data_IF_345176794293
#
_entry.id   IF_345176794293
#
_cell.length_a   1.000
_cell.length_b   1.000
_cell.length_c   1.000
_cell.angle_alpha   90.00
_cell.angle_beta   90.00
_cell.angle_gamma   90.00
#
_symmetry.space_group_name_H-M   'P 1'
#
loop_
_entity.id
_entity.type
_entity.pdbx_description
1 polymer ?
#
# COMPACT_ATOMS: atom_id res chain seq x y z
N UNK A 1 46.62 29.51 55.15
CA UNK A 1 46.32 27.99 54.21
C UNK A 1 44.80 27.49 54.66
N UNK A 2 43.86 27.96 54.38
CA UNK A 2 42.68 26.98 54.62
C UNK A 2 42.53 26.12 53.81
N UNK A 3 41.70 25.38 54.55
CA UNK A 3 41.62 24.12 54.23
C UNK A 3 40.36 24.16 53.27
N UNK A 4 40.48 24.12 51.79
CA UNK A 4 38.97 23.58 51.01
C UNK A 4 37.83 22.64 51.18
N UNK A 5 36.68 22.41 51.78
CA UNK A 5 36.15 21.14 52.07
C UNK A 5 35.52 20.91 50.97
N UNK A 6 36.01 19.82 50.20
CA UNK A 6 35.60 19.14 49.36
C UNK A 6 34.19 18.68 49.33
N UNK A 7 33.59 18.15 50.50
CA UNK A 7 32.33 17.53 50.56
C UNK A 7 30.91 18.77 50.28
N UNK A 8 31.26 19.94 50.12
CA UNK A 8 30.49 20.83 49.98
C UNK A 8 30.11 20.81 48.26
N UNK A 9 30.95 20.69 47.64
CA UNK A 9 31.01 20.87 46.23
C UNK A 9 30.51 19.49 45.17
N UNK A 10 30.17 18.64 45.88
CA UNK A 10 29.65 16.83 45.24
C UNK A 10 28.62 17.17 45.23
N UNK A 11 27.83 18.05 46.54
CA UNK A 11 25.98 17.68 46.41
C UNK A 11 25.58 18.92 45.40
N UNK A 12 26.16 19.77 45.31
CA UNK A 12 25.69 20.98 44.57
C UNK A 12 25.43 20.27 42.76
N UNK A 13 26.77 19.33 42.13
CA UNK A 13 26.72 19.09 41.09
C UNK A 13 26.23 17.72 41.02
N UNK A 14 25.68 17.01 41.99
CA UNK A 14 24.51 15.43 42.07
C UNK A 14 23.30 15.89 41.38
N UNK A 15 23.13 17.44 42.23
CA UNK A 15 21.45 17.64 42.28
C UNK A 15 21.34 18.81 41.08
N UNK A 16 22.48 19.24 40.38
CA UNK A 16 21.85 19.77 38.93
C UNK A 16 21.94 18.36 37.73
N UNK A 17 22.29 17.36 38.07
CA UNK A 17 22.47 16.45 36.74
C UNK A 17 21.46 15.44 37.12
N UNK A 18 20.25 15.35 38.30
CA UNK A 18 19.44 14.95 38.35
C UNK A 18 18.05 15.58 37.78
N UNK A 19 18.14 16.68 37.69
CA UNK A 19 16.80 17.23 37.04
C UNK A 19 16.91 17.44 35.34
N UNK A 20 18.13 17.09 34.82
CA UNK A 20 17.64 16.94 33.42
C UNK A 20 16.96 15.37 32.93
N UNK A 21 16.95 14.21 33.35
CA UNK A 21 16.40 13.21 33.49
C UNK A 21 14.84 12.83 33.45
N UNK A 22 14.13 13.64 33.84
CA UNK A 22 12.57 13.94 33.87
C UNK A 22 12.28 14.66 32.71
N UNK A 23 11.69 13.98 31.33
CA UNK A 23 11.17 14.36 30.71
C UNK A 23 11.37 14.31 29.08
N UNK A 24 11.86 13.24 28.45
CA UNK A 24 12.05 12.76 27.33
C UNK A 24 11.13 11.36 27.23
N UNK A 25 10.11 11.37 28.38
CA UNK A 25 8.88 10.14 27.53
C UNK A 25 7.95 10.97 26.09
N UNK A 26 8.88 11.29 25.29
CA UNK A 26 7.51 11.26 24.03
C UNK A 26 6.97 9.63 23.99
N UNK A 27 5.92 9.57 24.43
CA UNK A 27 4.99 8.81 24.08
C UNK A 27 4.98 9.02 22.46
N UNK A 28 5.59 8.54 21.76
CA UNK A 28 5.56 8.46 20.27
C UNK A 28 4.30 8.16 19.96
N UNK A 29 3.24 9.13 20.09
CA UNK A 29 1.91 8.74 19.68
C UNK A 29 1.99 7.92 17.88
N UNK A 30 1.70 6.97 17.72
CA UNK A 30 1.89 6.27 16.73
C UNK A 30 1.24 7.00 15.64
N UNK A 31 1.87 7.69 14.85
CA UNK A 31 0.65 8.56 13.52
C UNK A 31 -0.19 7.45 13.14
N UNK A 32 -1.87 8.15 12.70
CA UNK A 32 -2.74 7.16 12.63
C UNK A 32 -2.27 6.33 11.21
N UNK A 33 -2.45 5.69 11.39
CA UNK A 33 -2.05 4.33 10.30
C UNK A 33 -3.36 4.48 9.17
N UNK A 34 -3.28 5.07 7.87
CA UNK A 34 -4.06 4.54 7.06
C UNK A 34 -4.80 3.29 6.81
N UNK A 35 -6.30 3.58 6.21
CA UNK A 35 -6.49 1.84 6.35
C UNK A 35 -7.45 1.71 4.66
N UNK A 36 -7.14 0.62 4.27
CA UNK A 36 -8.38 0.20 3.20
C UNK A 36 -8.82 -0.77 3.84
N UNK A 37 -10.37 -0.39 3.11
CA UNK A 37 -11.38 -1.58 2.60
C UNK A 37 -11.86 -1.64 1.18
N UNK A 38 -11.37 -3.24 0.83
CA UNK A 38 -11.38 -3.61 -0.59
C UNK A 38 -12.89 -4.62 -0.53
N UNK A 39 -13.58 -4.28 -1.67
CA UNK A 39 -14.59 -5.43 -1.96
C UNK A 39 -14.16 -5.69 -3.43
N UNK A 40 -13.85 -7.67 -3.41
CA UNK A 40 -13.20 -7.46 -4.95
C UNK A 40 -14.36 -9.08 -5.69
N UNK A 41 -14.38 -9.44 -6.45
CA UNK A 41 -15.58 -10.52 -7.07
C UNK A 41 -14.21 -11.09 -8.20
N UNK A 42 -13.98 -12.48 -7.66
CA UNK A 42 -13.47 -12.99 -8.50
C UNK A 42 -13.81 -13.98 -9.72
N UNK A 43 -14.02 -13.59 -11.01
CA UNK A 43 -13.93 -14.95 -11.91
C UNK A 43 -13.03 -15.50 -12.08
N UNK A 44 -13.31 -16.76 -11.96
CA UNK A 44 -11.77 -17.72 -12.11
C UNK A 44 -11.85 -18.13 -13.70
N UNK A 45 -13.15 -18.38 -14.19
CA UNK A 45 -13.11 -18.34 -15.99
C UNK A 45 -12.58 -17.63 -16.64
N UNK A 46 -12.75 -16.25 -16.14
CA UNK A 46 -11.90 -15.00 -16.75
C UNK A 46 -10.66 -14.70 -16.29
N UNK A 47 -10.08 -15.34 -15.33
CA UNK A 47 -8.92 -15.22 -14.88
C UNK A 47 -8.93 -13.05 -14.34
N UNK A 48 -10.06 -12.92 -14.20
CA UNK A 48 -10.74 -11.45 -13.75
C UNK A 48 -11.23 -10.73 -12.26
N UNK A 49 -10.21 -9.98 -11.62
CA UNK A 49 -11.15 -9.61 -10.31
C UNK A 49 -11.75 -8.09 -10.83
N UNK A 50 -12.69 -8.02 -10.24
CA UNK A 50 -13.27 -6.31 -10.39
C UNK A 50 -13.31 -6.28 -8.53
N UNK A 51 -12.75 -4.84 -8.42
CA UNK A 51 -12.83 -4.38 -7.06
C UNK A 51 -13.02 -2.99 -6.80
N UNK A 52 -13.81 -2.79 -5.60
CA UNK A 52 -13.45 -1.43 -5.44
C UNK A 52 -12.85 -1.05 -4.02
N UNK A 53 -12.11 -0.37 -3.97
CA UNK A 53 -10.97 0.01 -2.66
C UNK A 53 -11.31 1.27 -2.18
N UNK A 54 -11.42 1.05 -0.75
CA UNK A 54 -11.59 2.83 -0.28
C UNK A 54 -10.56 3.07 0.67
N UNK A 55 -9.36 4.53 0.24
CA UNK A 55 -8.45 4.65 1.32
C UNK A 55 -8.52 5.14 2.11
N UNK A 56 -8.94 5.35 3.49
CA UNK A 56 -8.83 6.80 3.91
C UNK A 56 -7.57 6.65 4.58
N UNK A 57 -6.92 8.11 4.00
CA UNK A 57 -5.49 8.55 4.16
C UNK A 57 -5.94 9.55 5.01
N UNK A 58 -4.24 9.86 5.84
CA UNK A 58 -3.84 10.59 6.65
C UNK A 58 -2.29 11.35 6.48
N UNK A 59 -2.84 12.80 6.09
CA UNK A 59 -1.78 13.81 5.60
C UNK A 59 -0.65 13.73 7.21
N UNK A 60 0.42 12.84 7.02
CA UNK A 60 1.18 12.18 8.63
C UNK A 60 2.81 13.38 8.01
N UNK A 61 2.47 13.94 6.77
CA UNK A 61 3.86 14.20 5.81
C UNK A 61 4.27 15.19 6.49
N UNK A 62 3.30 16.72 7.11
CA UNK A 62 3.96 17.82 7.45
C UNK A 62 3.69 18.93 6.75
N UNK A 63 3.64 18.42 5.20
CA UNK A 63 3.38 19.04 4.07
C UNK A 63 2.18 19.24 3.20
N UNK A 64 1.83 20.80 2.96
CA UNK A 64 0.66 20.60 1.68
C UNK A 64 0.52 19.56 0.89
N UNK A 65 0.14 18.61 0.30
CA UNK A 65 -0.53 17.70 -0.63
C UNK A 65 -1.27 18.34 -2.25
N UNK A 66 -1.01 18.02 -3.14
CA UNK A 66 -1.42 18.96 -3.99
C UNK A 66 -1.90 17.43 -4.92
N UNK A 67 -1.34 16.69 -4.53
CA UNK A 67 -1.56 15.25 -5.68
C UNK A 67 -1.61 13.94 -4.33
N UNK A 68 -2.57 13.16 -4.87
CA UNK A 68 -1.90 11.64 -4.05
C UNK A 68 -1.76 10.73 -5.40
N UNK A 69 -0.54 9.85 -4.93
CA UNK A 69 0.07 8.48 -5.99
C UNK A 69 -0.12 7.44 -5.48
N UNK A 70 -0.14 6.19 -6.34
CA UNK A 70 -0.52 5.07 -5.82
C UNK A 70 0.47 4.42 -6.98
N UNK A 71 1.38 3.20 -6.34
CA UNK A 71 1.94 2.22 -7.18
C UNK A 71 0.81 1.05 -8.17
N UNK A 72 0.41 0.75 -9.16
CA UNK A 72 0.20 -0.41 -10.10
C UNK A 72 1.09 -1.00 -9.98
N UNK A 73 1.12 -2.28 -8.93
CA UNK A 73 2.54 -2.83 -9.33
C UNK A 73 1.92 -4.26 -10.34
N UNK A 74 0.60 -4.44 -10.27
CA UNK A 74 0.28 -5.00 -10.97
C UNK A 74 0.30 -4.87 -12.46
N UNK A 75 0.46 -3.60 -12.93
CA UNK A 75 0.95 -3.27 -14.57
C UNK A 75 1.98 -3.68 -14.85
N UNK A 76 3.40 -3.81 -13.89
CA UNK A 76 4.45 -4.80 -14.12
C UNK A 76 4.19 -6.08 -15.39
N UNK A 77 3.14 -6.84 -15.35
CA UNK A 77 2.98 -7.82 -15.91
C UNK A 77 2.43 -7.78 -17.15
N UNK A 78 2.07 -6.53 -18.15
CA UNK A 78 1.17 -6.36 -19.23
C UNK A 78 2.60 -6.44 -20.55
N UNK A 79 3.37 -6.44 -19.92
CA UNK A 79 4.76 -6.84 -20.65
C UNK A 79 5.98 -7.90 -20.24
N UNK A 80 7.19 -8.68 -21.10
CA UNK A 80 7.64 -10.02 -20.67
C UNK A 80 8.80 -9.48 -19.99
N UNK A 81 9.09 -8.07 -20.27
CA UNK A 81 10.14 -7.19 -20.04
C UNK A 81 10.37 -6.59 -18.73
N UNK A 82 9.29 -6.58 -18.00
CA UNK A 82 8.75 -5.78 -16.96
C UNK A 82 8.30 -6.87 -15.77
N UNK A 83 7.95 -8.01 -16.09
CA UNK A 83 7.23 -9.25 -14.99
C UNK A 83 8.26 -8.96 -13.93
N UNK A 84 8.19 -8.88 -13.06
CA UNK A 84 8.80 -9.79 -11.69
C UNK A 84 9.26 -11.19 -11.19
N UNK A 85 10.93 -11.28 -11.58
CA UNK A 85 10.72 -12.69 -11.29
C UNK A 85 12.09 -12.51 -9.95
N UNK A 86 11.99 -13.77 -9.10
CA UNK A 86 12.67 -14.05 -8.35
C UNK A 86 13.93 -15.07 -8.74
N UNK A 87 15.08 -14.42 -8.75
CA UNK A 87 16.29 -15.44 -9.08
C UNK A 87 16.95 -14.74 -10.44
N UNK A 88 17.41 -15.29 -11.21
CA UNK A 88 17.91 -15.34 -12.69
C UNK A 88 17.06 -15.21 -13.52
N UNK A 89 15.45 -15.11 -13.34
CA UNK A 89 14.48 -15.16 -14.35
C UNK A 89 14.70 -14.63 -15.95
N UNK A 90 14.74 -15.89 -16.37
CA UNK A 90 14.74 -15.78 -18.21
C UNK A 90 13.27 -15.50 -18.14
N UNK A 91 12.48 -14.14 -18.98
CA UNK A 91 11.86 -13.56 -19.28
C UNK A 91 10.75 -15.00 -19.91
N UNK A 92 9.50 -15.15 -19.48
CA UNK A 92 8.65 -16.00 -19.64
C UNK A 92 8.18 -15.44 -21.33
N UNK A 93 7.70 -16.53 -22.26
CA UNK A 93 7.22 -16.15 -23.16
C UNK A 93 5.78 -15.93 -23.02
N UNK A 94 5.08 -15.09 -22.63
CA UNK A 94 3.68 -15.04 -22.80
C UNK A 94 3.29 -14.53 -23.92
N UNK A 95 1.78 -14.77 -24.41
CA UNK A 95 0.77 -14.36 -25.18
C UNK A 95 0.08 -13.45 -24.74
N UNK A 96 -0.68 -12.18 -25.70
CA UNK A 96 -1.53 -11.18 -25.48
C UNK A 96 -2.59 -11.83 -24.38
N UNK A 97 -2.98 -13.48 -24.12
CA UNK A 97 -4.21 -13.43 -23.43
C UNK A 97 -3.62 -14.00 -22.08
N UNK A 98 -1.93 -14.14 -21.62
CA UNK A 98 -1.31 -14.56 -20.94
C UNK A 98 -0.98 -13.47 -19.86
N UNK A 99 -0.38 -12.03 -21.16
CA UNK A 99 0.34 -11.24 -19.74
C UNK A 99 -1.66 -10.32 -18.94
N UNK A 100 -0.67 -10.01 -17.46
CA UNK A 100 -1.83 -9.54 -16.94
C UNK A 100 -1.66 -8.29 -17.20
N UNK A 101 -2.68 -7.16 -16.13
CA UNK A 101 -2.75 -5.80 -15.73
C UNK A 101 -3.53 -5.00 -15.06
N UNK A 102 -3.90 -4.10 -14.43
CA UNK A 102 -4.42 -3.26 -14.03
C UNK A 102 -4.92 -1.96 -14.33
N UNK A 103 -6.00 -2.12 -14.28
CA UNK A 103 -7.25 -0.88 -14.74
C UNK A 103 -7.82 -0.17 -13.72
N UNK A 104 -7.89 0.92 -14.08
CA UNK A 104 -8.35 2.48 -12.87
C UNK A 104 -9.20 2.23 -13.67
N UNK A 105 -11.00 1.79 -13.25
CA UNK A 105 -12.08 2.55 -13.79
C UNK A 105 -12.54 4.30 -13.19
N UNK A 106 -12.51 4.60 -12.14
CA UNK A 106 -13.20 5.48 -11.46
C UNK A 106 -12.08 5.63 -10.47
N UNK A 107 -12.11 6.90 -10.01
CA UNK A 107 -11.57 7.62 -9.06
C UNK A 107 -12.51 8.65 -8.37
N UNK A 108 -12.74 8.43 -6.82
CA UNK A 108 -13.42 9.58 -5.71
C UNK A 108 -12.77 10.01 -5.01
N UNK A 109 -12.71 11.23 -4.67
CA UNK A 109 -12.21 11.83 -3.77
C UNK A 109 -13.00 12.43 -2.72
N UNK A 110 -13.40 11.70 -1.55
CA UNK A 110 -14.62 12.28 -0.92
C UNK A 110 -15.76 12.24 -1.72
N UNK A 111 -16.21 11.27 -2.14
CA UNK A 111 -17.10 11.15 -2.74
C UNK A 111 -17.22 11.59 -4.19
N UNK A 112 -16.49 12.57 -4.58
CA UNK A 112 -16.56 13.52 -5.71
C UNK A 112 -15.43 12.75 -6.94
N UNK A 113 -16.10 12.46 -8.24
CA UNK A 113 -15.17 12.02 -8.98
C UNK A 113 -13.97 13.17 -9.77
N UNK A 114 -13.11 12.70 -9.68
CA UNK A 114 -11.86 13.49 -10.14
C UNK A 114 -11.12 12.87 -11.02
N UNK A 115 -10.76 13.88 -11.94
CA UNK A 115 -10.10 12.88 -13.08
C UNK A 115 -8.54 12.67 -13.05
N UNK A 116 -7.81 11.25 -13.53
CA UNK A 116 -6.38 10.53 -12.87
C UNK A 116 -5.64 10.38 -13.89
N UNK A 117 -4.56 10.27 -14.21
CA UNK A 117 -3.73 9.69 -15.33
C UNK A 117 -2.91 8.01 -14.35
N UNK A 118 -2.55 7.20 -15.03
CA UNK A 118 -2.63 6.20 -15.37
C UNK A 118 -1.16 5.73 -16.01
N UNK A 119 -0.08 5.53 -15.94
CA UNK A 119 0.84 5.63 -17.11
C UNK A 119 2.38 4.67 -15.61
N UNK A 120 3.19 4.16 -16.57
CA UNK A 120 3.86 3.44 -16.21
C UNK A 120 4.13 3.36 -14.85
N UNK A 121 3.06 2.19 -14.38
CA UNK A 121 2.14 1.65 -13.25
C UNK A 121 2.14 2.00 -11.97
N UNK A 122 1.74 3.85 -12.24
CA UNK A 122 1.90 4.93 -11.48
C UNK A 122 0.29 5.66 -11.82
N UNK A 123 -0.68 5.59 -10.36
CA UNK A 123 -1.68 6.18 -10.36
C UNK A 123 -1.62 7.77 -9.98
N UNK A 124 -2.10 8.84 -10.70
CA UNK A 124 -1.77 9.85 -10.31
C UNK A 124 -2.97 10.43 -10.19
N UNK A 125 -3.31 11.05 -8.88
CA UNK A 125 -4.97 12.03 -9.00
C UNK A 125 -4.74 13.53 -8.53
N UNK A 126 -4.51 14.40 -9.04
CA UNK A 126 -4.86 15.66 -8.36
C UNK A 126 -5.56 16.00 -7.77
N UNK A 127 -5.52 16.49 -6.56
CA UNK A 127 -6.50 17.22 -5.41
C UNK A 127 -6.81 18.38 -6.19
N UNK A 128 -8.63 18.69 -6.32
CA UNK A 128 -9.32 20.10 -6.32
C UNK A 128 -8.61 20.93 -4.98
N UNK A 129 -8.66 20.36 -3.78
CA UNK A 129 -8.05 21.60 -3.18
C UNK A 129 -6.60 20.90 -2.74
N UNK A 130 -5.64 21.73 -2.36
CA UNK A 130 -4.76 21.10 -1.19
C UNK A 130 -4.94 20.31 -0.04
N UNK A 131 -4.51 18.94 0.43
CA UNK A 131 -4.83 18.64 1.52
C UNK A 131 -3.72 19.27 3.06
N UNK A 132 -4.41 19.58 3.66
CA UNK A 132 -3.28 20.42 4.76
C UNK A 132 -2.73 19.47 5.40
N UNK A 133 -1.54 19.74 6.24
CA UNK A 133 -1.10 18.52 7.55
C UNK A 133 -2.26 18.60 8.35
N UNK A 134 -1.98 17.41 8.49
CA UNK A 134 -2.83 16.38 9.32
C UNK A 134 -4.36 16.20 9.24
N UNK A 135 -4.72 16.77 7.96
CA UNK A 135 -5.77 16.76 7.74
C UNK A 135 -5.55 15.21 6.90
N UNK A 136 -7.34 14.05 6.75
CA UNK A 136 -7.63 13.26 5.75
C UNK A 136 -8.51 13.14 4.93
N UNK A 137 -8.57 12.31 3.83
CA UNK A 137 -9.63 12.41 2.88
C UNK A 137 -9.76 10.56 2.29
N UNK A 138 -10.89 10.89 2.18
CA UNK A 138 -11.28 9.29 1.29
C UNK A 138 -10.80 9.30 -0.20
N UNK A 139 -10.13 8.31 -0.92
CA UNK A 139 -10.26 7.85 -1.89
C UNK A 139 -10.64 6.65 -2.33
N UNK A 140 -11.84 6.49 -3.29
CA UNK A 140 -12.06 5.18 -3.76
C UNK A 140 -12.07 4.82 -5.26
N UNK A 141 -11.29 3.79 -5.07
CA UNK A 141 -10.67 3.38 -6.95
C UNK A 141 -11.45 2.46 -7.04
N UNK A 142 -12.21 1.78 -8.08
CA UNK A 142 -12.80 0.88 -9.07
C UNK A 142 -11.80 0.57 -10.14
N UNK A 143 -11.61 -0.87 -10.03
CA UNK A 143 -10.64 -1.12 -10.71
C UNK A 143 -10.33 -2.72 -11.52
N UNK A 144 -9.73 -2.85 -12.34
CA UNK A 144 -10.41 -4.06 -12.75
C UNK A 144 -8.96 -5.15 -13.00
N UNK A 145 -8.01 -5.95 -12.48
CA UNK A 145 -7.48 -6.65 -12.60
C UNK A 145 -7.18 -8.09 -13.71
N UNK A 146 -6.56 -8.01 -14.30
CA UNK A 146 -6.18 -9.54 -15.48
C UNK A 146 -4.78 -10.04 -14.84
N UNK A 147 -5.41 -11.50 -14.16
CA UNK A 147 -4.21 -12.37 -13.34
C UNK A 147 -3.06 -12.85 -14.66
N UNK A 148 -1.75 -12.52 -14.65
CA UNK A 148 -1.16 -13.24 -15.62
C UNK A 148 -0.72 -14.28 -15.43
N UNK A 149 -0.77 -15.79 -16.59
CA UNK A 149 -0.23 -16.41 -16.39
C UNK A 149 1.65 -16.83 -16.02
N UNK A 150 1.20 -16.45 -14.70
CA UNK A 150 2.51 -16.81 -13.59
C UNK A 150 2.71 -17.95 -12.36
N UNK A 151 3.68 -18.55 -12.09
CA UNK A 151 3.96 -19.35 -11.20
C UNK A 151 4.43 -18.29 -9.93
N UNK A 152 4.51 -17.23 -9.82
CA UNK A 152 5.47 -16.06 -8.48
C UNK A 152 4.36 -15.84 -8.54
N UNK A 153 4.68 -14.44 -7.67
CA UNK A 153 4.01 -13.30 -7.15
C UNK A 153 2.40 -13.11 -7.41
N UNK A 154 1.99 -12.47 -8.44
CA UNK A 154 0.97 -12.65 -9.02
C UNK A 154 0.89 -13.18 -10.51
N UNK A 155 -0.44 -14.06 -9.95
CA UNK A 155 -0.79 -14.54 -11.49
C UNK A 155 -1.67 -16.39 -11.11
N UNK A 156 -1.64 -16.77 -12.10
CA UNK A 156 -2.43 -18.13 -11.96
C UNK A 156 -1.40 -19.24 -13.04
N UNK A 157 -1.68 -20.59 -12.42
CA UNK A 157 -1.28 -21.40 -12.99
C UNK A 157 -2.13 -22.57 -12.81
N UNK A 158 -2.65 -23.41 -14.06
CA UNK A 158 -4.28 -24.31 -13.53
C UNK A 158 -4.63 -23.67 -12.77
N UNK A 159 -5.20 -24.20 -11.49
CA UNK A 159 -6.59 -23.93 -10.71
C UNK A 159 -5.85 -23.15 -9.13
N UNK A 160 -4.58 -22.81 -9.58
CA UNK A 160 -3.83 -21.76 -8.26
C UNK A 160 -3.81 -20.63 -8.63
N UNK A 161 -3.94 -19.76 -7.67
CA UNK A 161 -3.92 -18.23 -7.82
C UNK A 161 -2.91 -17.55 -6.83
N UNK A 162 -2.49 -16.81 -7.50
CA UNK A 162 -1.71 -15.81 -6.39
C UNK A 162 -1.76 -14.62 -6.77
N UNK A 163 -2.23 -13.72 -5.62
CA UNK A 163 -2.89 -12.17 -5.52
C UNK A 163 -1.60 -11.81 -4.71
N UNK A 164 -0.31 -11.58 -4.98
CA UNK A 164 0.88 -10.22 -4.07
C UNK A 164 0.17 -9.12 -4.99
N UNK A 165 0.56 -8.12 -4.08
CA UNK A 165 0.31 -6.75 -4.33
C UNK A 165 -0.56 -6.63 -5.71
N UNK A 166 -1.66 -7.09 -5.65
CA UNK A 166 -2.77 -7.08 -6.90
C UNK A 166 -3.62 -5.97 -6.74
N UNK A 167 -3.55 -4.99 -5.61
CA UNK A 167 -4.22 -3.69 -5.41
C UNK A 167 -3.83 -2.59 -5.89
N UNK A 168 -4.39 -1.44 -6.03
CA UNK A 168 -3.78 0.13 -5.97
C UNK A 168 -2.93 0.50 -4.51
N UNK A 169 -1.83 0.46 -4.66
CA UNK A 169 -0.93 0.36 -3.10
C UNK A 169 -0.68 2.39 -2.85
N UNK A 170 -0.90 2.92 -1.93
CA UNK A 170 -0.29 4.44 -1.57
C UNK A 170 1.02 4.41 -1.90
N UNK A 171 1.39 5.25 -2.52
CA UNK A 171 2.66 5.78 -2.84
C UNK A 171 3.18 6.48 -1.68
N UNK A 172 4.95 6.10 -1.37
CA UNK A 172 5.16 6.66 -0.05
C UNK A 172 5.56 8.83 -0.31
N UNK A 173 5.02 9.48 -0.33
CA UNK A 173 5.63 10.63 0.18
C UNK A 173 7.23 11.12 0.64
N UNK A 174 7.92 11.88 -0.45
CA UNK A 174 9.41 12.73 0.63
C UNK A 174 8.81 13.85 0.52
N UNK A 175 9.02 14.67 2.15
CA UNK A 175 8.79 15.61 2.46
C UNK A 175 10.18 16.73 2.22
N UNK A 176 11.41 15.55 2.03
CA UNK A 176 12.57 16.67 2.01
C UNK A 176 12.45 16.77 0.42
N UNK A 177 12.14 15.89 -0.68
CA UNK A 177 12.17 16.80 -2.13
C UNK A 177 11.25 16.94 -2.51
N UNK A 178 10.07 17.14 -2.00
CA UNK A 178 8.69 17.51 -2.13
C UNK A 178 8.07 16.42 -3.14
N UNK A 179 8.41 15.22 -3.17
CA UNK A 179 7.78 14.06 -4.42
C UNK A 179 7.58 13.00 -3.94
N UNK A 180 6.40 12.32 -4.78
CA UNK A 180 6.18 10.85 -4.40
C UNK A 180 7.20 9.51 -4.86
N UNK A 181 7.40 8.57 -4.49
CA UNK A 181 7.97 7.57 -4.81
C UNK A 181 7.20 6.84 -5.78
N UNK A 182 7.31 6.84 -7.61
CA UNK A 182 6.95 7.02 -8.55
C UNK A 182 7.67 5.79 -9.23
N UNK A 183 9.19 5.65 -8.20
CA UNK A 183 9.64 4.29 -8.84
C UNK A 183 8.80 2.73 -9.34
N UNK A 184 8.88 2.12 -11.03
CA UNK A 184 8.37 1.34 -11.56
C UNK A 184 9.17 -0.30 -10.52
N UNK A 185 8.05 -1.48 -10.34
CA UNK A 185 8.45 -1.96 -10.36
C UNK A 185 9.61 -2.92 -10.94
N UNK A 186 10.69 -3.28 -10.02
CA UNK A 186 12.32 -3.98 -10.93
C UNK A 186 11.97 -4.93 -10.94
N UNK A 187 12.16 -5.79 -12.14
CA UNK A 187 12.17 -7.04 -12.33
C UNK A 187 13.13 -7.80 -11.58
N UNK A 188 14.29 -7.94 -11.09
CA UNK A 188 14.77 -8.31 -10.27
C UNK A 188 14.99 -8.20 -8.97
N UNK A 189 14.51 -8.89 -8.12
CA UNK A 189 14.70 -8.71 -6.42
C UNK A 189 13.32 -8.22 -6.09
N UNK A 190 13.27 -7.55 -4.82
CA UNK A 190 12.35 -6.91 -4.26
C UNK A 190 12.40 -5.62 -4.13
N UNK A 191 11.65 -4.71 -5.34
CA UNK A 191 11.26 -3.42 -5.11
C UNK A 191 10.26 -2.53 -4.79
N UNK A 192 8.96 -3.18 -4.37
CA UNK A 192 7.71 -2.60 -3.54
C UNK A 192 7.92 -1.93 -2.60
N UNK A 193 7.44 -0.83 -2.24
CA UNK A 193 7.88 -0.07 -1.24
C UNK A 193 6.44 0.81 -0.58
N UNK A 194 5.74 0.62 0.67
CA UNK A 194 4.67 1.08 1.05
C UNK A 194 5.14 0.93 2.56
N UNK A 195 3.79 1.99 3.15
CA UNK A 195 3.59 2.00 4.18
C UNK A 195 2.56 0.86 5.18
N UNK A 196 2.83 0.56 6.46
CA UNK A 196 2.09 -0.69 6.76
C UNK A 196 0.54 0.25 7.49
N UNK A 197 -0.22 -0.38 7.06
CA UNK A 197 -1.74 0.08 6.66
C UNK A 197 -2.76 -1.60 7.16
N UNK A 198 -3.85 -0.92 8.03
CA UNK A 198 -5.03 -1.32 8.11
C UNK A 198 -5.83 -2.30 6.97
N UNK A 199 -6.23 -3.08 7.17
CA UNK A 199 -7.07 -3.73 6.03
C UNK A 199 -8.49 -4.50 6.47
N UNK A 200 -9.12 -3.89 5.70
CA UNK A 200 -10.33 -4.76 6.05
C UNK A 200 -11.20 -5.30 4.26
N UNK A 201 -11.04 -6.48 3.70
CA UNK A 201 -11.21 -7.31 2.77
C UNK A 201 -12.24 -8.38 2.30
N UNK A 202 -13.30 -8.31 1.36
CA UNK A 202 -14.01 -8.65 0.86
C UNK A 202 -13.90 -9.37 0.33
N UNK A 203 -13.43 -10.77 -0.07
CA UNK A 203 -13.43 -11.07 -1.51
C UNK A 203 -14.63 -12.27 -2.05
N UNK A 204 -15.43 -12.43 -2.88
CA UNK A 204 -16.64 -13.36 -3.15
C UNK A 204 -15.14 -14.27 -4.47
N UNK A 205 -15.41 -15.47 -3.98
CA UNK A 205 -14.88 -16.32 -5.29
C UNK A 205 -15.86 -17.66 -5.02
N UNK A 206 -14.87 -18.55 -6.02
CA UNK A 206 -15.92 -19.44 -6.25
C UNK A 206 -15.91 -20.39 -5.29
N UNK A 207 -17.00 -21.56 -4.81
CA UNK A 207 -17.10 -22.32 -3.38
C UNK A 207 -15.48 -23.27 -3.73
N UNK A 208 -15.64 -23.75 -4.29
CA UNK A 208 -14.36 -24.48 -4.57
C UNK A 208 -13.04 -24.53 -4.36
N UNK A 209 -13.29 -22.84 -4.00
CA UNK A 209 -11.41 -22.35 -3.79
C UNK A 209 -11.10 -22.45 -2.50
N UNK A 210 -10.25 -22.93 -2.12
CA UNK A 210 -9.29 -22.51 -0.47
C UNK A 210 -8.73 -21.23 -0.98
N UNK A 211 -9.10 -20.17 0.58
CA UNK A 211 -8.45 -19.16 0.27
C UNK A 211 -7.10 -18.77 1.40
N UNK A 212 -6.37 -19.02 0.98
CA UNK A 212 -5.15 -18.18 2.61
C UNK A 212 -4.74 -16.91 2.42
N UNK A 213 -4.88 -16.48 3.51
CA UNK A 213 -4.59 -14.51 3.92
C UNK A 213 -3.50 -14.54 4.50
N UNK A 214 -3.02 -13.52 4.64
CA UNK A 214 -2.39 -12.72 5.62
C UNK A 214 -3.09 -11.91 6.88
N UNK A 215 -4.32 -11.88 6.86
CA UNK A 215 -5.51 -11.58 7.88
C UNK A 215 -5.89 -12.57 8.74
N UNK A 216 -6.86 -12.35 9.47
CA UNK A 216 -7.71 -12.58 10.15
C UNK A 216 -9.23 -13.07 9.86
N UNK A 217 -9.74 -14.25 9.51
CA UNK A 217 -10.82 -14.16 8.53
C UNK A 217 -11.86 -13.81 9.79
N UNK A 218 -12.59 -12.84 9.27
CA UNK A 218 -13.47 -12.84 10.33
C UNK A 218 -15.36 -13.51 9.64
N UNK A 219 -15.29 -13.81 8.97
CA UNK A 219 -17.03 -14.55 8.06
C UNK A 219 -16.28 -14.93 7.08
N UNK A 220 -16.57 -16.33 6.72
CA UNK A 220 -17.31 -17.12 5.38
C UNK A 220 -18.70 -17.25 5.11
N UNK A 221 -18.83 -16.67 4.15
CA UNK A 221 -20.55 -16.73 3.55
C UNK A 221 -20.32 -17.59 2.53
N UNK A 222 -21.29 -18.34 2.76
CA UNK A 222 -21.15 -19.76 1.13
C UNK A 222 -22.97 -19.18 0.46
N UNK A 223 -22.94 -18.62 -0.93
CA UNK A 223 -24.24 -18.17 -1.75
C UNK A 223 -23.95 -19.29 -2.32
N UNK A 224 -25.03 -19.89 -1.91
CA UNK A 224 -25.82 -21.02 -3.03
C UNK A 224 -26.29 -20.28 -4.43
N UNK A 225 -25.84 -21.01 -5.64
CA UNK A 225 -26.38 -20.53 -6.48
C UNK A 225 -27.93 -20.42 -6.86
N UNK A 226 -27.85 -19.13 -7.12
CA UNK A 226 -29.93 -18.61 -8.10
C UNK A 226 -30.16 -19.74 -8.79
N UNK A 227 -31.01 -20.84 -8.55
CA UNK A 227 -31.51 -21.75 -9.71
C UNK A 227 -32.11 -20.94 -10.41
#
# INVERSE_FOLDING_TARGET
>A
MEKFNIKSLVGFMCTFLFITFINFSQAFAQEPLNSYKINGIFDDTKKILTANEVVSFNNNYGEYLKEIVFHLYPDSYNSPETIPSIGDGKPLKLTEEEIGDIQINNVLVNNEKIPFSQENQILKINLKESLNPNENLQISLDFTLKLPHNTQRLGYFEDVYSFTNWYPILSIYNPVSNTWDETPFYPIGESNYSQSSNYDVTLEMPKAMLVASTGIDKKVTLKNEKK
#
